data_IF_434664971424
#
_entry.id   IF_434664971424
#
_cell.length_a   1.000
_cell.length_b   1.000
_cell.length_c   1.000
_cell.angle_alpha   90.00
_cell.angle_beta   90.00
_cell.angle_gamma   90.00
#
_symmetry.space_group_name_H-M   'P 1'
#
loop_
_entity.id
_entity.type
_entity.pdbx_description
1 polymer ?
#
# COMPACT_ATOMS: atom_id res chain seq x y z
N UNK A 1 -11.13 -23.11 -14.78
CA UNK A 1 -11.04 -21.93 -16.16
C UNK A 1 -9.55 -22.70 -16.95
N UNK A 2 -9.22 -23.33 -18.16
CA UNK A 2 -8.43 -23.44 -18.81
C UNK A 2 -6.97 -22.70 -18.59
N UNK A 3 -5.77 -23.32 -18.85
CA UNK A 3 -4.98 -22.09 -19.06
C UNK A 3 -4.91 -20.95 -20.26
N UNK A 4 -5.46 -21.24 -21.13
CA UNK A 4 -6.18 -20.18 -22.39
C UNK A 4 -6.60 -19.36 -21.87
N UNK A 5 -7.89 -19.60 -20.92
CA UNK A 5 -8.73 -18.81 -20.20
C UNK A 5 -8.10 -17.66 -19.07
N UNK A 6 -7.35 -18.24 -18.55
CA UNK A 6 -6.43 -17.52 -17.14
C UNK A 6 -5.35 -16.36 -18.45
N UNK A 7 -4.67 -17.12 -19.46
CA UNK A 7 -3.88 -16.28 -20.55
C UNK A 7 -4.51 -14.89 -20.62
N UNK A 8 -5.92 -15.11 -21.20
CA UNK A 8 -6.59 -13.82 -21.64
C UNK A 8 -7.30 -13.20 -19.96
N UNK A 9 -7.92 -13.72 -19.50
CA UNK A 9 -8.18 -12.72 -17.98
C UNK A 9 -6.88 -12.22 -17.58
N UNK A 10 -5.58 -12.75 -17.51
CA UNK A 10 -4.41 -11.45 -17.52
C UNK A 10 -3.86 -10.83 -18.47
N UNK A 11 -4.29 -11.07 -19.76
CA UNK A 11 -4.40 -9.74 -20.58
C UNK A 11 -4.92 -8.83 -20.45
N UNK A 12 -6.74 -8.72 -19.88
CA UNK A 12 -7.56 -8.24 -19.54
C UNK A 12 -7.16 -7.39 -18.38
N UNK A 13 -6.37 -7.90 -17.35
CA UNK A 13 -6.47 -7.17 -16.39
C UNK A 13 -4.94 -6.12 -16.62
N UNK A 14 -3.93 -7.08 -17.61
CA UNK A 14 -3.10 -6.06 -18.05
C UNK A 14 -3.21 -4.46 -18.40
N UNK A 15 -4.20 -4.99 -19.26
CA UNK A 15 -4.75 -3.74 -20.46
C UNK A 15 -5.72 -3.03 -19.85
N UNK A 16 -6.58 -3.22 -18.49
CA UNK A 16 -7.16 -2.50 -17.41
C UNK A 16 -6.04 -1.47 -16.75
N UNK A 17 -5.44 -2.08 -15.97
CA UNK A 17 -4.17 -1.40 -15.11
C UNK A 17 -3.67 -0.36 -15.77
N UNK A 18 -3.40 -0.71 -17.22
CA UNK A 18 -2.51 0.35 -18.24
C UNK A 18 -3.77 1.44 -18.61
N UNK A 19 -4.63 1.23 -18.66
CA UNK A 19 -6.28 2.20 -19.32
C UNK A 19 -6.36 2.92 -17.95
N UNK A 20 -6.49 2.16 -17.09
CA UNK A 20 -6.93 3.29 -15.26
C UNK A 20 -5.61 4.06 -14.87
N UNK A 21 -4.94 3.31 -15.04
CA UNK A 21 -3.63 4.05 -14.67
C UNK A 21 -3.27 5.23 -15.51
N UNK A 22 -3.40 5.54 -16.58
CA UNK A 22 -3.21 6.44 -17.27
C UNK A 22 -4.17 7.52 -17.42
N UNK A 23 -5.61 7.03 -17.40
CA UNK A 23 -6.62 7.53 -17.77
C UNK A 23 -7.86 8.22 -16.81
N UNK A 24 -7.58 7.36 -15.63
CA UNK A 24 -8.44 6.98 -14.52
C UNK A 24 -9.61 6.06 -14.84
N UNK A 25 -10.21 5.89 -14.13
CA UNK A 25 -11.32 5.06 -14.19
C UNK A 25 -12.89 5.52 -14.72
N UNK A 26 -13.15 6.39 -14.32
CA UNK A 26 -14.35 7.32 -15.33
C UNK A 26 -13.60 7.66 -16.77
N UNK A 27 -12.53 8.07 -17.26
CA UNK A 27 -12.15 8.01 -19.15
C UNK A 27 -12.29 6.83 -19.86
N UNK A 28 -11.93 5.52 -18.50
CA UNK A 28 -11.65 4.60 -19.35
C UNK A 28 -12.62 3.41 -19.58
N UNK A 29 -12.97 3.05 -20.61
CA UNK A 29 -14.10 2.36 -21.13
C UNK A 29 -13.91 0.99 -21.60
N UNK A 30 -14.73 -0.20 -21.46
CA UNK A 30 -14.82 -1.69 -21.80
C UNK A 30 -14.03 -1.38 -23.16
N UNK A 31 -14.21 -1.06 -24.22
CA UNK A 31 -13.80 -0.59 -25.37
C UNK A 31 -12.62 -0.66 -25.50
N UNK A 32 -11.70 0.60 -24.82
CA UNK A 32 -10.36 0.58 -24.37
C UNK A 32 -9.75 -0.35 -24.15
N UNK A 33 -9.80 -1.04 -23.20
CA UNK A 33 -9.62 -2.26 -22.76
C UNK A 33 -9.67 -3.22 -23.39
N UNK A 34 -10.56 -3.94 -23.69
CA UNK A 34 -10.51 -4.49 -25.15
C UNK A 34 -9.82 -4.88 -26.31
N UNK A 35 -9.66 -3.61 -26.29
CA UNK A 35 -8.86 -2.78 -28.01
C UNK A 35 -7.14 -3.09 -27.63
N UNK A 36 -6.86 -2.25 -26.46
CA UNK A 36 -5.46 -2.94 -25.53
C UNK A 36 -5.51 -4.00 -25.56
N UNK A 37 -6.25 -4.69 -24.99
CA UNK A 37 -6.31 -6.53 -24.36
C UNK A 37 -6.05 -7.30 -26.31
N UNK A 38 -6.35 -6.80 -27.22
CA UNK A 38 -6.35 -7.39 -28.60
C UNK A 38 -7.29 -8.70 -28.36
N UNK A 39 -8.56 -8.54 -27.48
CA UNK A 39 -9.94 -9.03 -27.67
C UNK A 39 -10.89 -8.41 -28.32
N UNK A 40 -11.88 -9.38 -28.31
CA UNK A 40 -13.52 -8.79 -28.67
C UNK A 40 -13.99 -8.54 -27.53
N UNK A 41 -14.90 -7.18 -27.32
CA UNK A 41 -15.82 -6.85 -26.14
C UNK A 41 -16.87 -8.00 -25.72
N UNK A 42 -16.87 -9.18 -26.42
CA UNK A 42 -17.78 -10.44 -26.01
C UNK A 42 -16.85 -10.82 -25.10
N UNK A 43 -15.30 -11.24 -25.07
CA UNK A 43 -14.17 -11.93 -24.71
C UNK A 43 -14.33 -11.44 -23.11
N UNK A 44 -14.14 -10.13 -23.10
CA UNK A 44 -14.57 -8.97 -21.94
C UNK A 44 -15.48 -9.67 -21.04
N UNK A 45 -16.85 -10.01 -21.32
CA UNK A 45 -18.12 -10.25 -20.54
C UNK A 45 -18.02 -11.70 -20.03
N UNK A 46 -17.22 -12.63 -21.07
CA UNK A 46 -16.86 -13.96 -20.42
C UNK A 46 -16.21 -14.18 -19.08
N UNK A 47 -15.52 -12.88 -18.51
CA UNK A 47 -14.46 -12.30 -17.33
C UNK A 47 -14.77 -11.76 -16.43
N UNK A 48 -15.41 -11.03 -16.66
CA UNK A 48 -15.83 -9.55 -16.28
C UNK A 48 -17.25 -9.25 -16.60
N UNK A 49 -17.96 -8.89 -15.31
CA UNK A 49 -19.53 -8.60 -15.64
C UNK A 49 -19.71 -7.20 -16.22
N UNK A 50 -18.59 -6.14 -15.42
CA UNK A 50 -18.55 -4.52 -15.81
C UNK A 50 -17.59 -4.12 -15.40
N UNK A 51 -17.49 -3.25 -15.67
CA UNK A 51 -15.80 -2.29 -15.82
C UNK A 51 -15.71 -2.08 -13.83
N UNK A 52 -16.61 -1.85 -13.36
CA UNK A 52 -16.18 -1.80 -11.97
C UNK A 52 -15.88 -3.47 -11.67
N UNK A 53 -16.21 -4.47 -11.96
CA UNK A 53 -15.67 -5.71 -11.67
C UNK A 53 -14.47 -6.12 -11.68
N UNK A 54 -13.87 -5.63 -13.05
CA UNK A 54 -12.37 -5.33 -13.59
C UNK A 54 -11.93 -4.94 -12.30
N UNK A 55 -12.00 -3.46 -12.25
CA UNK A 55 -11.19 -2.65 -11.18
C UNK A 55 -11.18 -2.69 -10.01
N UNK A 56 -12.30 -3.35 -9.00
CA UNK A 56 -12.44 -4.37 -8.27
C UNK A 56 -11.28 -5.14 -8.16
N UNK A 57 -11.18 -6.38 -9.06
CA UNK A 57 -9.92 -7.37 -8.98
C UNK A 57 -8.64 -6.58 -9.05
N UNK A 58 -8.46 -6.00 -10.03
CA UNK A 58 -7.25 -5.09 -9.83
C UNK A 58 -6.74 -4.35 -8.55
N UNK A 59 -7.57 -3.54 -7.53
CA UNK A 59 -7.50 -2.98 -6.22
C UNK A 59 -6.88 -4.25 -5.67
N UNK A 60 -7.90 -5.05 -5.59
CA UNK A 60 -7.55 -6.23 -4.58
C UNK A 60 -6.34 -7.05 -5.43
N UNK A 61 -5.95 -7.35 -6.71
CA UNK A 61 -4.68 -8.07 -6.72
C UNK A 61 -3.57 -7.03 -6.52
N UNK A 62 -3.28 -5.60 -6.50
CA UNK A 62 -2.61 -4.45 -5.90
C UNK A 62 -2.21 -4.80 -4.62
N UNK A 63 -2.90 -4.95 -4.07
CA UNK A 63 -3.44 -4.80 -2.49
C UNK A 63 -3.07 -6.90 -2.16
N UNK A 64 -3.21 -7.53 -2.60
CA UNK A 64 -2.65 -8.48 -2.55
C UNK A 64 -1.09 -8.78 -2.61
N UNK A 65 -0.39 -8.04 -3.75
CA UNK A 65 0.58 -7.94 -4.04
C UNK A 65 1.88 -7.67 -2.87
N UNK A 66 1.28 -6.46 -2.83
CA UNK A 66 2.17 -5.15 -1.62
C UNK A 66 2.05 -6.25 -0.57
N UNK A 67 0.97 -7.05 0.47
CA UNK A 67 1.12 -7.85 1.27
C UNK A 67 1.71 -8.41 1.34
N UNK A 68 1.92 -9.45 0.26
CA UNK A 68 2.91 -10.33 0.03
C UNK A 68 4.47 -9.98 0.42
N UNK A 69 4.69 -8.77 -0.44
CA UNK A 69 6.13 -8.46 -0.02
C UNK A 69 6.18 -7.82 1.15
N UNK A 70 5.35 -7.32 2.02
CA UNK A 70 5.73 -6.99 3.28
C UNK A 70 5.97 -7.60 3.93
N UNK A 71 5.00 -9.14 3.81
CA UNK A 71 5.01 -10.27 4.80
C UNK A 71 6.32 -11.02 4.66
N UNK A 72 6.91 -11.15 3.49
CA UNK A 72 8.37 -11.60 2.29
C UNK A 72 9.58 -10.34 3.76
N UNK A 73 9.39 -9.03 3.97
CA UNK A 73 9.92 -8.60 4.44
C UNK A 73 10.24 -8.69 6.01
N UNK A 74 8.67 -8.92 6.42
CA UNK A 74 8.59 -9.45 8.44
C UNK A 74 8.92 -10.52 8.52
N UNK A 75 9.42 -11.44 7.42
CA UNK A 75 10.38 -12.90 7.76
C UNK A 75 11.48 -12.96 7.72
N UNK A 76 11.80 -11.98 7.03
CA UNK A 76 13.51 -11.59 6.84
C UNK A 76 14.15 -12.37 7.66
N UNK A 77 15.34 -12.76 7.38
CA UNK A 77 16.56 -12.89 8.82
C UNK A 77 16.97 -11.53 9.30
N UNK A 78 17.38 -11.53 10.36
CA UNK A 78 17.71 -9.95 11.06
C UNK A 78 17.08 -9.73 11.97
N UNK A 79 17.27 -8.49 12.80
CA UNK A 79 16.58 -8.06 14.05
C UNK A 79 14.79 -7.64 13.31
N UNK A 80 14.20 -7.67 14.74
CA UNK A 80 12.82 -7.26 14.43
C UNK A 80 12.49 -5.97 13.83
N UNK A 81 13.42 -5.35 14.43
CA UNK A 81 13.33 -3.25 14.20
C UNK A 81 13.74 -3.52 12.71
N UNK A 82 14.44 -4.21 11.77
CA UNK A 82 15.37 -3.84 10.95
C UNK A 82 14.02 -4.15 10.16
N UNK A 83 13.27 -5.43 10.54
CA UNK A 83 12.03 -6.35 9.60
C UNK A 83 10.89 -5.87 9.55
N UNK A 84 10.48 -4.64 10.45
CA UNK A 84 9.67 -4.01 10.71
C UNK A 84 10.01 -2.98 9.49
N UNK A 85 11.20 -2.20 9.69
CA UNK A 85 11.45 -1.14 8.56
C UNK A 85 11.33 -1.00 7.60
N UNK A 86 12.00 -2.76 6.99
CA UNK A 86 11.99 -3.25 5.66
C UNK A 86 10.69 -3.07 4.99
N UNK A 87 9.42 -3.53 5.89
CA UNK A 87 8.15 -3.71 5.55
C UNK A 87 7.44 -2.61 5.23
N UNK A 88 7.87 -1.50 6.04
CA UNK A 88 7.22 -0.28 5.46
C UNK A 88 7.92 -0.04 4.92
N UNK A 89 9.14 0.26 4.85
CA UNK A 89 9.89 0.95 3.44
C UNK A 89 9.23 0.33 2.00
N UNK A 90 8.93 -1.18 1.98
CA UNK A 90 8.03 -2.06 0.98
C UNK A 90 7.12 -1.31 0.68
N UNK A 91 6.06 -0.82 1.50
CA UNK A 91 5.09 -0.17 1.29
C UNK A 91 5.32 1.20 0.82
N UNK A 92 5.64 2.09 1.39
CA UNK A 92 6.65 3.22 0.79
C UNK A 92 6.75 3.03 -0.41
N UNK A 93 7.95 2.29 -1.21
CA UNK A 93 8.38 2.27 -2.68
C UNK A 93 7.13 1.64 -3.39
N UNK A 94 6.71 0.56 -2.83
CA UNK A 94 5.24 0.65 -3.53
C UNK A 94 4.64 1.46 -3.88
N UNK A 95 3.82 2.17 -3.26
CA UNK A 95 3.01 3.71 -2.60
C UNK A 95 4.15 5.14 -3.98
N UNK A 96 4.93 5.10 -4.05
CA UNK A 96 6.17 6.23 -4.85
C UNK A 96 6.66 5.58 -6.62
N UNK A 97 6.64 4.20 -6.24
CA UNK A 97 7.74 3.73 -7.52
C UNK A 97 6.09 3.09 -8.53
N UNK A 98 5.13 3.23 -8.40
CA UNK A 98 4.16 3.01 -9.19
C UNK A 98 2.99 3.88 -9.16
N UNK A 99 2.86 4.62 -10.02
CA UNK A 99 2.22 5.83 -10.67
C UNK A 99 0.49 5.33 -10.97
N UNK A 100 0.92 4.52 -11.78
CA UNK A 100 -0.61 3.59 -12.12
C UNK A 100 -1.38 2.73 -11.04
N UNK A 101 -0.89 2.22 -10.17
CA UNK A 101 -1.32 1.36 -8.80
C UNK A 101 -1.74 2.45 -7.80
N UNK A 102 -0.80 3.59 -7.11
CA UNK A 102 -1.23 4.58 -6.69
C UNK A 102 -2.58 4.83 -7.15
N UNK A 103 -2.70 5.42 -8.44
CA UNK A 103 -3.86 6.17 -8.64
C UNK A 103 -4.77 5.11 -8.87
N UNK A 104 -4.88 4.26 -9.43
CA UNK A 104 -5.82 3.04 -9.13
C UNK A 104 -6.43 3.24 -7.77
N UNK A 105 -5.72 3.00 -6.52
CA UNK A 105 -5.59 2.81 -5.28
C UNK A 105 -6.73 3.92 -4.62
N UNK A 106 -5.83 5.16 -4.98
CA UNK A 106 -6.90 6.55 -4.35
C UNK A 106 -8.04 6.84 -5.36
N UNK A 107 -8.74 6.07 -6.64
CA UNK A 107 -9.47 6.10 -7.49
C UNK A 107 -10.54 5.25 -6.75
N UNK A 108 -9.88 4.42 -5.56
CA UNK A 108 -11.17 3.02 -5.73
C UNK A 108 -12.13 3.75 -4.49
N UNK A 109 -12.15 4.79 -3.65
CA UNK A 109 -12.35 5.32 -3.10
C UNK A 109 -13.93 5.89 -2.89
N UNK A 110 -13.87 6.33 -4.44
CA UNK A 110 -15.08 6.71 -5.48
C UNK A 110 -16.01 5.80 -6.55
N UNK A 111 -15.14 4.54 -6.53
CA UNK A 111 -15.38 3.99 -7.37
C UNK A 111 -16.49 2.39 -6.45
N UNK A 112 -15.13 1.81 -5.66
CA UNK A 112 -16.18 0.83 -4.30
C UNK A 112 -15.13 1.20 -3.24
N UNK A 113 -16.10 1.97 -2.54
CA UNK A 113 -15.32 2.21 -0.76
C UNK A 113 -15.07 0.84 0.11
N UNK A 114 -15.87 -0.17 -0.53
CA UNK A 114 -15.77 -1.29 0.46
C UNK A 114 -14.59 -1.84 0.21
N UNK A 115 -14.00 -1.92 -1.00
CA UNK A 115 -12.89 -2.50 -1.53
C UNK A 115 -11.54 -1.23 -1.14
N UNK A 116 -11.15 -0.14 -1.00
CA UNK A 116 -10.80 0.85 -0.82
C UNK A 116 -10.75 0.68 0.58
N UNK A 117 -11.65 0.49 1.12
CA UNK A 117 -11.28 0.45 2.93
C UNK A 117 -10.41 -1.03 2.97
N UNK A 118 -10.98 -2.06 2.36
CA UNK A 118 -10.52 -3.42 3.01
C UNK A 118 -9.04 -3.02 2.02
N UNK A 119 -8.39 -2.55 1.40
CA UNK A 119 -7.73 -2.46 1.01
C UNK A 119 -6.73 -2.10 1.82
N UNK A 120 -6.95 -1.11 3.03
CA UNK A 120 -6.17 -0.07 4.07
C UNK A 120 -5.96 -1.01 4.88
N UNK A 121 -7.42 -1.68 5.45
CA UNK A 121 -7.71 -2.90 6.75
C UNK A 121 -6.85 -3.77 6.37
N UNK A 122 -6.68 -4.69 5.80
CA UNK A 122 -5.66 -5.62 5.49
C UNK A 122 -4.51 -5.59 5.19
N UNK A 123 -3.66 -4.25 5.15
CA UNK A 123 -2.27 -3.92 5.04
C UNK A 123 -2.29 -3.59 6.39
N UNK A 124 -3.01 -2.98 7.15
CA UNK A 124 -2.77 -2.70 8.73
C UNK A 124 -3.04 -3.35 9.69
N UNK A 125 -3.72 -4.36 9.22
CA UNK A 125 -4.00 -5.42 10.33
C UNK A 125 -2.85 -6.71 10.15
N UNK A 126 -2.48 -6.77 8.71
CA UNK A 126 -1.22 -7.63 8.31
C UNK A 126 0.25 -6.92 9.24
N UNK A 127 0.42 -5.82 9.20
CA UNK A 127 1.47 -4.52 9.69
C UNK A 127 1.09 -4.49 11.42
N UNK A 128 0.27 -4.26 12.02
CA UNK A 128 0.25 -4.23 13.39
C UNK A 128 0.18 -5.29 14.09
N UNK A 129 -0.16 -6.60 13.38
CA UNK A 129 0.21 -8.21 14.23
C UNK A 129 1.76 -8.42 14.00
N UNK A 130 2.70 -8.03 13.50
CA UNK A 130 4.21 -7.83 13.28
C UNK A 130 4.48 -6.56 14.72
N UNK A 131 3.80 -5.60 15.24
CA UNK A 131 3.55 -4.82 16.00
C UNK A 131 3.52 -5.23 17.83
N UNK A 132 2.90 -6.41 17.89
CA UNK A 132 2.23 -6.62 18.95
C UNK A 132 3.31 -7.00 19.99
N UNK A 133 4.21 -7.66 20.02
CA UNK A 133 5.17 -8.48 20.72
C UNK A 133 6.12 -7.11 21.53
N UNK A 134 6.04 -5.84 21.42
CA UNK A 134 6.54 -5.00 21.40
C UNK A 134 6.16 -4.37 22.75
N UNK A 135 5.69 -4.37 23.46
CA UNK A 135 4.38 -3.73 24.65
C UNK A 135 5.22 -3.73 26.07
N UNK A 136 6.12 -4.12 26.74
CA UNK A 136 7.11 -4.03 27.68
C UNK A 136 7.26 -2.37 27.56
N UNK A 137 6.95 -1.83 28.53
CA UNK A 137 8.03 -0.13 28.92
C UNK A 137 6.66 0.87 28.18
N UNK A 138 5.63 0.74 27.19
CA UNK A 138 5.24 1.46 26.57
C UNK A 138 3.72 2.07 27.07
N UNK A 139 3.53 3.43 27.11
CA UNK A 139 2.37 4.05 27.60
C UNK A 139 1.12 3.12 27.24
N UNK A 140 -0.02 3.49 27.64
CA UNK A 140 -1.53 2.91 27.15
C UNK A 140 -1.80 3.27 25.33
N UNK A 141 -1.51 4.35 25.04
CA UNK A 141 -1.81 5.16 23.64
C UNK A 141 -0.52 4.69 22.64
N UNK A 142 0.61 4.23 23.14
CA UNK A 142 2.10 3.85 22.29
C UNK A 142 1.60 2.23 22.04
N UNK A 143 0.28 1.11 22.92
CA UNK A 143 0.41 0.03 23.04
C UNK A 143 -0.74 -0.58 22.15
N UNK A 144 -1.08 0.50 21.26
CA UNK A 144 -2.66 -0.04 20.32
C UNK A 144 -1.44 0.04 18.90
N UNK A 145 -1.72 -1.64 18.85
CA UNK A 145 -0.59 -1.59 17.14
C UNK A 145 -1.49 -1.22 15.84
N UNK A 146 -2.68 -1.19 15.90
CA UNK A 146 -3.91 -0.71 15.13
C UNK A 146 -3.39 0.84 15.27
N UNK A 147 -3.65 1.40 16.10
CA UNK A 147 -3.59 2.74 15.66
C UNK A 147 -1.78 3.48 15.16
N UNK A 148 -1.02 2.35 16.09
CA UNK A 148 0.89 2.56 15.29
C UNK A 148 0.66 2.50 13.98
N UNK A 149 0.37 0.95 13.37
CA UNK A 149 0.22 0.51 12.10
C UNK A 149 -0.78 1.61 10.87
N UNK A 150 -1.71 2.22 11.19
CA UNK A 150 -2.34 3.31 10.92
C UNK A 150 -1.51 4.11 10.13
N UNK A 151 -0.60 4.67 11.49
CA UNK A 151 -0.07 6.28 11.27
C UNK A 151 0.92 5.88 10.41
N UNK A 152 1.50 4.75 10.77
CA UNK A 152 3.30 4.66 10.02
C UNK A 152 2.23 4.34 8.45
N UNK A 153 1.61 3.74 8.36
CA UNK A 153 0.97 3.59 6.94
C UNK A 153 0.50 4.83 6.59
N UNK A 154 0.01 5.91 7.18
CA UNK A 154 -1.01 7.15 7.00
C UNK A 154 0.73 8.00 6.05
N UNK A 155 1.75 7.82 7.17
CA UNK A 155 2.66 8.87 6.78
C UNK A 155 3.59 8.67 5.58
N UNK A 156 3.26 7.47 5.47
CA UNK A 156 3.64 6.63 4.05
C UNK A 156 3.22 6.76 2.82
N UNK A 157 1.90 6.83 3.12
CA UNK A 157 0.72 7.33 1.93
C UNK A 157 0.68 9.21 1.82
N UNK A 158 0.98 9.38 2.31
CA UNK A 158 1.03 11.21 2.30
C UNK A 158 2.30 11.82 1.87
N UNK A 159 3.42 10.90 2.39
CA UNK A 159 4.53 11.19 1.47
C UNK A 159 4.87 11.20 0.27
N UNK A 160 4.33 9.75 -0.19
CA UNK A 160 3.81 9.11 -1.67
C UNK A 160 2.65 10.16 -2.38
N UNK A 161 1.84 10.71 -1.82
CA UNK A 161 0.72 11.66 -2.51
C UNK A 161 1.44 12.99 -2.88
N UNK A 162 2.16 13.26 -2.19
CA UNK A 162 2.92 14.52 -2.25
C UNK A 162 3.59 14.53 -3.51
N UNK A 163 4.46 13.04 -3.31
CA UNK A 163 5.27 12.71 -4.78
C UNK A 163 4.75 12.88 -5.92
N UNK A 164 3.28 11.96 -5.93
CA UNK A 164 2.31 11.95 -6.99
C UNK A 164 1.72 13.62 -7.38
N UNK A 165 2.06 14.51 -6.46
CA UNK A 165 1.05 15.75 -6.98
C UNK A 165 1.59 16.72 -7.18
N UNK A 166 3.45 16.00 -6.92
CA UNK A 166 4.43 17.76 -7.06
C UNK A 166 5.33 17.35 -7.61
N UNK A 167 5.82 16.27 -7.59
CA UNK A 167 7.04 16.37 -8.49
C UNK A 167 7.38 15.06 -9.31
N UNK A 168 8.22 15.17 -10.54
CA UNK A 168 8.21 14.13 -11.49
C UNK A 168 9.52 13.47 -11.27
N UNK A 169 10.19 13.70 -9.93
CA UNK A 169 11.43 12.82 -9.43
C UNK A 169 10.57 11.78 -9.13
N UNK A 170 12.11 10.81 -9.26
CA UNK A 170 11.92 9.60 -8.47
C UNK A 170 11.79 9.59 -6.77
N UNK A 171 11.20 9.16 -6.02
CA UNK A 171 11.44 9.03 -4.60
C UNK A 171 12.59 8.67 -4.22
N UNK A 172 13.32 9.47 -3.41
CA UNK A 172 14.43 9.11 -3.24
C UNK A 172 14.58 8.32 -1.84
N UNK A 173 15.82 7.44 -1.46
CA UNK A 173 15.72 6.71 0.04
C UNK A 173 15.93 8.02 0.80
N UNK A 174 16.40 8.96 0.78
CA UNK A 174 16.06 10.45 1.92
C UNK A 174 14.83 10.82 2.38
N UNK A 175 13.45 10.49 1.32
CA UNK A 175 12.27 10.72 1.77
C UNK A 175 11.65 9.46 3.02
N UNK A 176 11.92 8.95 2.79
CA UNK A 176 11.84 7.21 3.33
C UNK A 176 12.42 7.78 5.17
N UNK A 177 13.92 7.97 5.16
CA UNK A 177 15.17 8.34 5.99
C UNK A 177 14.33 9.85 6.79
N UNK A 178 14.53 10.54 6.01
CA UNK A 178 13.57 11.68 6.62
C UNK A 178 12.37 11.37 7.21
N UNK A 179 11.54 11.13 6.89
CA UNK A 179 10.07 10.19 7.42
C UNK A 179 10.03 9.30 8.94
N UNK A 180 11.08 8.66 8.56
CA UNK A 180 11.57 7.11 9.82
C UNK A 180 12.00 8.35 10.85
N UNK A 181 12.71 9.53 10.80
CA UNK A 181 13.48 10.52 11.73
C UNK A 181 12.26 10.97 12.30
N UNK A 182 11.20 11.34 11.92
CA UNK A 182 10.15 12.44 12.52
C UNK A 182 9.60 11.20 14.01
N UNK A 183 9.80 9.85 13.24
CA UNK A 183 9.57 9.08 14.81
C UNK A 183 10.15 8.57 15.37
N UNK A 184 11.80 8.95 15.39
CA UNK A 184 12.57 8.50 16.21
C UNK A 184 12.72 9.54 17.26
N UNK A 185 12.20 10.65 17.13
CA UNK A 185 12.72 12.46 17.79
C UNK A 185 11.42 12.61 18.95
N UNK A 186 10.47 11.27 18.43
CA UNK A 186 9.37 11.57 19.95
C UNK A 186 9.42 10.69 20.71
N UNK A 187 10.18 9.89 20.81
CA UNK A 187 10.46 9.18 21.94
C UNK A 187 11.08 9.72 22.99
N UNK A 188 10.43 9.70 24.34
CA UNK A 188 10.94 11.01 25.51
C UNK A 188 12.61 10.29 26.17
N UNK A 189 13.75 11.09 25.80
CA UNK A 189 14.86 10.98 25.99
C UNK A 189 14.59 11.14 27.58
N UNK A 190 15.36 9.77 27.85
CA UNK A 190 15.07 9.26 29.49
C UNK A 190 16.65 9.71 30.27
N UNK A 191 16.28 11.16 30.10
CA UNK A 191 17.52 11.94 31.26
C UNK A 191 17.05 12.84 31.86
N UNK A 192 16.14 12.60 32.75
CA UNK A 192 15.85 13.67 34.02
C UNK A 192 15.33 12.66 35.34
N UNK A 193 16.56 11.78 35.51
CA UNK A 193 16.63 11.17 37.31
C UNK A 193 17.84 11.47 37.51
N UNK A 194 18.38 12.36 38.22
CA UNK A 194 19.70 12.23 38.70
C UNK A 194 20.16 13.60 39.08
N UNK A 195 19.10 14.23 40.05
CA UNK A 195 20.13 15.41 41.41
C UNK A 195 19.25 14.71 42.39
N UNK A 196 19.75 13.98 43.12
CA UNK A 196 19.78 14.06 44.47
C UNK A 196 20.18 15.39 44.92
N UNK A 197 19.12 15.90 46.07
CA UNK A 197 19.92 17.10 46.85
C UNK A 197 20.49 16.65 48.23
N UNK A 198 21.72 17.26 48.32
CA UNK A 198 22.01 16.99 49.79
C UNK A 198 21.59 17.43 50.78
N UNK A 199 21.93 16.83 51.96
CA UNK A 199 21.34 17.56 53.25
C UNK A 199 20.96 18.82 53.41
#
# INVERSE_FOLDING_TARGET
MTARGQATRRKLLNAAEMEFGNKGFHVSSVSSITGRAGVGQGTFYLYFRTKEEIFVTLVQEIGRNLRGKMQAALQAPGERSSRERAALQTFFDFSVSNRAHFRIVQEAQFVDEAVFRDYYEQIAADYAQSLEDNSEGQSAAERDPQVRAWGLLGMGHFVGLRRYLCTASDPSRQDFDSMMSLIKHQAPSQSAQGVAAPV
#
